data_IF_405036985605
#
_entry.id   IF_405036985605
#
_cell.length_a   1.000
_cell.length_b   1.000
_cell.length_c   1.000
_cell.angle_alpha   90.00
_cell.angle_beta   90.00
_cell.angle_gamma   90.00
#
_symmetry.space_group_name_H-M   'P 1'
#
loop_
_entity.id
_entity.type
_entity.pdbx_description
1 polymer ?
#
# COMPACT_ATOMS: atom_id res chain seq x y z
N UNK A 1 10.19 60.46 -26.46
CA UNK A 1 9.33 58.65 -26.33
C UNK A 1 10.26 57.74 -26.13
N UNK A 2 10.92 57.18 -27.26
CA UNK A 2 11.63 56.13 -27.51
C UNK A 2 12.23 55.66 -25.80
N UNK A 3 13.17 57.07 -25.61
CA UNK A 3 14.33 56.68 -24.17
C UNK A 3 13.38 56.00 -22.70
N UNK A 4 11.76 56.81 -22.70
CA UNK A 4 11.31 56.86 -21.66
C UNK A 4 9.87 55.11 -21.73
N UNK A 5 10.01 54.48 -23.28
CA UNK A 5 9.03 53.10 -23.36
C UNK A 5 10.88 52.46 -22.99
N UNK A 6 11.99 52.42 -23.72
CA UNK A 6 13.01 51.43 -22.83
C UNK A 6 13.03 51.48 -21.77
N UNK A 7 12.84 52.29 -20.45
CA UNK A 7 13.03 52.42 -19.48
C UNK A 7 11.94 51.40 -18.81
N UNK A 8 10.81 51.83 -19.46
CA UNK A 8 9.71 51.18 -18.59
C UNK A 8 9.10 50.01 -19.28
N UNK A 9 10.02 49.64 -19.91
CA UNK A 9 10.38 48.03 -20.74
C UNK A 9 11.58 47.33 -19.89
N UNK A 10 12.35 47.94 -19.37
CA UNK A 10 13.25 47.28 -18.05
C UNK A 10 12.68 47.43 -17.42
N UNK A 11 12.19 48.32 -16.66
CA UNK A 11 11.21 48.25 -15.17
C UNK A 11 10.35 47.00 -15.51
N UNK A 12 9.53 46.74 -16.01
CA UNK A 12 8.68 45.92 -16.14
C UNK A 12 9.16 43.99 -16.68
N UNK A 13 10.33 44.42 -17.01
CA UNK A 13 11.32 43.17 -17.59
C UNK A 13 11.92 42.31 -16.40
N UNK A 14 12.17 43.64 -15.39
CA UNK A 14 13.10 43.40 -14.20
C UNK A 14 12.10 43.36 -12.80
N UNK A 15 10.84 43.19 -12.66
CA UNK A 15 9.39 43.43 -11.87
C UNK A 15 9.10 41.61 -12.53
N UNK A 16 9.24 41.46 -13.79
CA UNK A 16 8.76 40.09 -14.13
C UNK A 16 9.91 39.00 -13.32
N UNK A 17 11.00 39.39 -13.37
CA UNK A 17 12.36 37.80 -13.21
C UNK A 17 11.91 37.96 -11.71
N UNK A 18 11.93 39.21 -10.92
CA UNK A 18 11.92 39.04 -9.55
C UNK A 18 10.09 38.09 -8.60
N UNK A 19 9.41 38.36 -9.49
CA UNK A 19 8.02 37.49 -9.10
C UNK A 19 8.43 36.17 -9.90
N UNK A 20 8.60 36.15 -10.77
CA UNK A 20 9.28 34.73 -10.76
C UNK A 20 10.53 33.96 -10.17
N UNK A 21 11.50 34.84 -9.50
CA UNK A 21 12.08 34.14 -8.08
C UNK A 21 11.54 33.47 -7.25
N UNK A 22 10.31 34.68 -6.80
CA UNK A 22 9.43 34.21 -5.45
C UNK A 22 8.19 33.77 -5.82
N UNK A 23 7.67 33.25 -7.15
CA UNK A 23 6.63 31.97 -7.66
C UNK A 23 7.22 30.93 -7.85
N UNK A 24 8.89 30.36 -8.00
CA UNK A 24 9.46 29.57 -8.39
C UNK A 24 9.51 28.59 -7.41
N UNK A 25 8.93 27.62 -7.11
CA UNK A 25 9.22 26.39 -6.05
C UNK A 25 10.17 26.14 -5.47
N UNK A 26 9.77 26.50 -4.13
CA UNK A 26 11.32 26.22 -3.36
C UNK A 26 11.90 25.33 -3.66
N UNK A 27 13.33 25.37 -4.05
CA UNK A 27 13.71 23.79 -4.90
C UNK A 27 13.67 22.62 -3.53
N UNK A 28 13.63 23.04 -1.99
CA UNK A 28 13.59 21.75 -0.99
C UNK A 28 12.66 21.72 -0.57
N UNK A 29 12.13 20.39 -0.51
CA UNK A 29 11.20 19.64 0.58
C UNK A 29 11.57 20.27 1.79
N UNK A 30 10.83 20.94 2.49
CA UNK A 30 11.02 21.37 4.16
C UNK A 30 10.35 20.23 4.72
N UNK A 31 11.60 20.08 5.75
CA UNK A 31 11.84 19.08 7.34
C UNK A 31 10.37 18.14 7.42
N UNK A 32 9.26 19.01 7.68
CA UNK A 32 7.97 18.56 7.77
C UNK A 32 7.49 17.51 6.69
N UNK A 33 7.97 17.89 5.37
CA UNK A 33 7.41 17.39 4.17
C UNK A 33 8.12 16.49 3.90
N UNK A 34 9.67 15.74 4.12
CA UNK A 34 10.39 14.67 4.30
C UNK A 34 9.95 13.99 5.65
N UNK A 35 9.81 14.57 6.90
CA UNK A 35 9.54 13.46 7.56
C UNK A 35 7.62 12.87 7.31
N UNK A 36 6.75 13.84 6.48
CA UNK A 36 5.73 13.43 6.38
C UNK A 36 5.80 12.22 5.55
N UNK A 37 6.40 12.70 4.84
CA UNK A 37 7.07 11.17 3.39
C UNK A 37 7.66 10.23 3.88
N UNK A 38 8.71 10.21 5.37
CA UNK A 38 9.51 8.76 6.36
C UNK A 38 8.47 8.13 6.88
N UNK A 39 7.13 8.83 7.21
CA UNK A 39 5.80 8.45 7.98
C UNK A 39 5.01 7.73 7.26
N UNK A 40 4.63 8.10 5.97
CA UNK A 40 3.65 7.48 4.82
C UNK A 40 4.34 6.36 4.50
N UNK A 41 6.05 6.81 4.46
CA UNK A 41 6.37 5.32 3.53
C UNK A 41 6.90 4.11 4.78
N UNK A 42 6.66 4.00 5.48
CA UNK A 42 7.01 3.71 7.21
C UNK A 42 5.45 2.38 7.00
N UNK A 43 4.29 3.80 7.46
CA UNK A 43 3.16 3.14 6.98
C UNK A 43 2.59 2.33 5.68
N UNK A 44 2.85 2.20 4.70
CA UNK A 44 2.70 1.73 3.25
C UNK A 44 3.65 0.34 3.58
N UNK A 45 4.73 0.10 4.48
CA UNK A 45 5.65 -0.85 4.30
C UNK A 45 5.19 -1.54 5.73
N UNK A 46 4.53 -1.00 6.60
CA UNK A 46 3.59 -1.93 7.23
C UNK A 46 2.37 -3.21 7.41
N UNK A 47 1.55 -1.77 6.09
CA UNK A 47 0.50 -1.95 5.81
C UNK A 47 0.90 -3.43 4.77
N UNK A 48 1.69 -3.44 3.59
CA UNK A 48 2.38 -4.13 2.95
C UNK A 48 2.61 -5.41 4.24
N UNK A 49 3.23 -5.49 4.77
CA UNK A 49 3.51 -7.03 6.03
C UNK A 49 2.47 -6.99 6.37
N UNK A 50 1.74 -6.58 6.66
CA UNK A 50 0.82 -7.30 7.79
C UNK A 50 -0.43 -7.89 6.36
N UNK A 51 -0.34 -7.27 4.97
CA UNK A 51 -1.43 -8.34 3.96
C UNK A 51 -0.73 -9.15 3.71
N UNK A 52 0.73 -9.48 3.69
CA UNK A 52 1.57 -10.20 3.45
C UNK A 52 0.85 -11.52 4.68
N UNK A 53 1.03 -11.35 5.85
CA UNK A 53 1.27 -11.86 7.00
C UNK A 53 -0.56 -12.15 6.60
N UNK A 54 -1.25 -11.62 6.36
CA UNK A 54 -2.84 -12.44 6.44
C UNK A 54 -2.86 -13.10 5.33
N UNK A 55 -2.12 -12.89 4.07
CA UNK A 55 -2.60 -14.27 3.36
C UNK A 55 -1.84 -15.04 3.31
N UNK A 56 -0.72 -15.12 4.27
CA UNK A 56 0.10 -16.41 4.75
C UNK A 56 -0.63 -17.49 5.64
N UNK A 57 -1.48 -16.23 6.76
CA UNK A 57 -2.29 -17.21 7.63
C UNK A 57 -3.71 -17.92 7.08
N UNK A 58 -3.97 -16.96 5.49
CA UNK A 58 -5.01 -17.15 5.21
C UNK A 58 -4.90 -19.05 4.82
N UNK A 59 -3.54 -19.08 3.62
CA UNK A 59 -3.40 -20.12 2.94
C UNK A 59 -3.14 -21.53 3.97
N UNK A 60 -2.68 -21.04 5.39
CA UNK A 60 -2.44 -22.08 6.15
C UNK A 60 -3.61 -22.62 7.04
N UNK A 61 -4.80 -21.77 6.90
CA UNK A 61 -6.15 -22.35 7.38
C UNK A 61 -7.01 -22.57 6.31
N UNK A 62 -7.11 -22.47 4.98
CA UNK A 62 -7.20 -23.24 3.93
C UNK A 62 -7.16 -24.71 4.06
N UNK A 63 -5.50 -24.56 4.16
CA UNK A 63 -4.76 -26.14 4.09
C UNK A 63 -5.46 -26.97 5.42
N UNK A 64 -5.24 -26.43 6.59
CA UNK A 64 -6.17 -27.01 7.25
C UNK A 64 -7.34 -27.19 7.54
N UNK A 65 -8.25 -26.47 6.68
CA UNK A 65 -9.81 -26.96 6.81
C UNK A 65 -9.56 -27.91 5.53
N UNK A 66 -8.89 -27.83 4.53
CA UNK A 66 -8.95 -28.67 3.24
C UNK A 66 -8.67 -30.16 4.53
N UNK A 67 -7.61 -30.09 5.22
CA UNK A 67 -6.69 -31.86 5.97
C UNK A 67 -8.30 -31.98 6.92
N UNK A 68 -8.74 -31.11 7.37
CA UNK A 68 -9.52 -31.56 8.26
C UNK A 68 -11.16 -31.92 7.76
N UNK A 69 -11.51 -31.44 6.84
CA UNK A 69 -12.45 -32.12 6.48
C UNK A 69 -12.24 -33.09 5.46
N UNK A 70 -11.23 -33.32 4.57
CA UNK A 70 -10.82 -34.71 4.26
C UNK A 70 -10.90 -35.66 5.43
N UNK A 71 -10.01 -35.94 6.70
CA UNK A 71 -9.99 -36.37 7.66
C UNK A 71 -11.18 -36.97 8.44
N UNK A 72 -12.38 -35.80 8.20
CA UNK A 72 -13.68 -35.59 8.79
C UNK A 72 -14.13 -36.71 7.80
N UNK A 73 -13.73 -37.23 6.42
CA UNK A 73 -14.76 -37.66 5.27
C UNK A 73 -14.17 -38.69 5.47
N UNK A 74 -12.63 -39.29 5.98
CA UNK A 74 -12.53 -40.07 6.01
C UNK A 74 -12.90 -41.55 7.16
N UNK A 75 -12.80 -40.80 8.25
CA UNK A 75 -13.66 -41.27 9.76
C UNK A 75 -15.30 -41.67 9.82
N UNK A 76 -15.87 -40.80 8.37
CA UNK A 76 -17.31 -41.26 8.33
C UNK A 76 -17.24 -42.51 7.35
N UNK A 77 -16.35 -42.39 6.60
CA UNK A 77 -16.50 -43.64 5.81
C UNK A 77 -15.92 -44.84 6.94
N UNK A 78 -15.04 -44.78 7.30
CA UNK A 78 -14.47 -45.94 8.52
C UNK A 78 -15.61 -46.28 9.33
N UNK A 79 -16.70 -45.21 10.17
CA UNK A 79 -17.40 -45.49 11.21
C UNK A 79 -18.62 -46.38 10.17
N UNK A 80 -19.38 -46.14 9.00
CA UNK A 80 -20.12 -47.02 8.05
C UNK A 80 -19.52 -48.20 8.01
N UNK A 81 -18.47 -48.50 7.61
CA UNK A 81 -17.87 -49.60 7.21
C UNK A 81 -17.86 -50.65 8.41
N UNK A 82 -17.46 -49.73 10.20
CA UNK A 82 -17.26 -50.86 11.02
C UNK A 82 -18.69 -50.75 11.20
N UNK A 83 -19.65 -50.42 11.44
CA UNK A 83 -21.23 -50.46 11.31
C UNK A 83 -21.66 -51.50 10.58
N UNK A 84 -21.13 -51.85 9.31
CA UNK A 84 -21.89 -52.54 8.44
C UNK A 84 -21.28 -53.91 9.02
N UNK A 85 -19.89 -54.06 9.23
CA UNK A 85 -19.51 -55.22 9.64
C UNK A 85 -19.88 -55.77 11.35
N UNK A 86 -20.62 -54.88 11.89
CA UNK A 86 -21.07 -54.83 12.93
C UNK A 86 -22.26 -55.88 13.00
N UNK A 87 -23.05 -55.55 11.97
CA UNK A 87 -24.50 -55.71 11.35
C UNK A 87 -24.58 -57.42 10.45
N UNK A 88 -23.25 -57.12 10.07
CA UNK A 88 -23.00 -58.76 8.95
C UNK A 88 -22.49 -59.67 10.51
N UNK A 89 -22.45 -59.46 11.39
CA UNK A 89 -21.85 -60.41 12.59
C UNK A 89 -23.26 -60.72 13.18
#
# INVERSE_FOLDING_TARGET
MRKALRTVVVFAAAMLLVLMAFTGCTKYANEQQLQALEETKAAAEAAEQALADCKGETASLESQLAEKKQALEDMKKEQELVNQRLADM
#
